data_IF_133187881930
#
_entry.id   IF_133187881930
#
_cell.length_a   1.000
_cell.length_b   1.000
_cell.length_c   1.000
_cell.angle_alpha   90.00
_cell.angle_beta   90.00
_cell.angle_gamma   90.00
#
_symmetry.space_group_name_H-M   'P 1'
#
loop_
_entity.id
_entity.type
_entity.pdbx_description
1 polymer ?
#
# COMPACT_ATOMS: atom_id res chain seq x y z
N UNK A 1 9.98 -7.11 9.70
CA UNK A 1 9.35 -5.83 9.17
C UNK A 1 9.77 -4.91 8.08
N UNK A 2 9.27 -4.06 8.23
CA UNK A 2 9.92 -3.12 6.50
C UNK A 2 9.00 -1.94 7.28
N UNK A 3 9.49 -0.98 6.15
CA UNK A 3 9.15 0.84 6.07
C UNK A 3 8.73 0.89 5.26
N UNK A 4 7.53 2.15 5.43
CA UNK A 4 7.22 2.69 4.33
C UNK A 4 7.82 3.87 3.52
N UNK A 5 8.34 3.66 2.17
CA UNK A 5 8.90 4.36 1.59
C UNK A 5 7.96 5.31 0.46
N UNK A 6 7.26 5.03 0.50
CA UNK A 6 5.97 5.84 -0.98
C UNK A 6 4.60 5.40 -0.69
N UNK A 7 3.91 6.26 -0.26
CA UNK A 7 2.00 5.75 -0.61
C UNK A 7 1.79 6.31 -2.12
N UNK A 8 1.41 5.83 -3.42
CA UNK A 8 0.87 6.31 -4.46
C UNK A 8 -0.58 6.56 -4.55
N UNK A 9 -1.04 6.44 -3.44
CA UNK A 9 -2.54 6.58 -3.29
C UNK A 9 -3.60 7.19 -2.39
N UNK A 10 -4.37 7.31 -2.02
CA UNK A 10 -5.09 7.89 -1.41
C UNK A 10 -6.91 7.18 -0.87
N UNK A 11 -7.17 7.70 -0.03
CA UNK A 11 -8.87 8.22 0.00
C UNK A 11 -9.67 8.04 -1.21
N UNK A 12 -10.18 7.35 -1.73
CA UNK A 12 -11.15 7.07 -3.20
C UNK A 12 -10.32 7.61 -4.37
N UNK A 13 -9.08 6.92 -4.22
CA UNK A 13 -8.62 6.62 -5.28
C UNK A 13 -8.92 5.28 -5.91
N UNK A 14 -9.30 5.08 -7.70
CA UNK A 14 -9.50 4.23 -8.27
C UNK A 14 -8.39 3.94 -8.66
N UNK A 15 -7.87 2.52 -8.97
CA UNK A 15 -7.13 1.85 -8.90
C UNK A 15 -7.36 0.34 -10.02
N UNK A 16 -6.69 0.17 -10.80
CA UNK A 16 -6.66 -1.51 -11.40
C UNK A 16 -5.41 -1.99 -10.93
N UNK A 17 -6.23 -3.58 -11.71
CA UNK A 17 -5.08 -4.66 -10.97
C UNK A 17 -4.01 -4.13 -11.19
N UNK A 18 -2.72 -4.60 -10.90
CA UNK A 18 -1.89 -4.40 -10.75
C UNK A 18 -0.33 -3.19 -10.99
N UNK A 19 -1.55 -2.44 -10.96
CA UNK A 19 -1.15 -0.93 -10.15
C UNK A 19 -0.69 -0.71 -8.89
N UNK A 20 0.40 0.10 -9.02
CA UNK A 20 1.36 0.08 -7.82
C UNK A 20 0.36 1.25 -6.38
N UNK A 21 0.51 0.88 -5.34
CA UNK A 21 -0.18 0.88 -4.55
C UNK A 21 0.47 1.81 -3.42
N UNK A 22 1.66 1.63 -2.85
CA UNK A 22 3.17 1.91 -2.18
C UNK A 22 4.12 1.07 -2.18
N UNK A 23 5.03 1.52 -2.15
CA UNK A 23 6.16 0.44 -1.56
C UNK A 23 7.06 0.42 0.23
N UNK A 24 7.33 -0.82 0.08
CA UNK A 24 7.96 -0.47 1.82
C UNK A 24 9.42 -1.17 1.24
N UNK A 25 10.49 -0.78 1.87
CA UNK A 25 11.62 -1.45 2.40
C UNK A 25 11.92 -2.51 3.11
N UNK A 26 12.15 -3.26 2.98
CA UNK A 26 12.50 -4.57 3.83
C UNK A 26 13.77 -5.20 3.50
N UNK A 27 14.63 -5.48 4.53
CA UNK A 27 16.30 -6.41 4.42
C UNK A 27 17.13 -5.09 3.54
N UNK A 28 16.97 -3.88 3.07
CA UNK A 28 17.74 -3.22 2.18
C UNK A 28 16.93 -3.59 0.78
N UNK A 29 15.77 -4.33 1.01
CA UNK A 29 15.25 -4.59 -0.86
C UNK A 29 13.80 -4.18 -0.38
N UNK A 30 13.56 -3.41 -1.58
CA UNK A 30 12.11 -2.44 -2.20
C UNK A 30 11.04 -3.54 -2.68
N UNK A 31 10.04 -3.10 -1.85
CA UNK A 31 8.79 -4.36 -2.33
C UNK A 31 7.90 -3.23 -3.15
N UNK A 32 7.43 -3.25 -4.11
CA UNK A 32 6.28 -2.84 -4.69
C UNK A 32 4.80 -3.47 -3.91
N UNK A 33 3.94 -3.11 -3.55
CA UNK A 33 2.55 -3.62 -2.96
C UNK A 33 1.68 -3.15 -4.40
N UNK A 34 0.51 -4.36 -4.61
CA UNK A 34 0.15 -3.91 -6.44
C UNK A 34 -0.96 -4.09 -5.30
N UNK A 35 -2.16 -3.31 -6.66
CA UNK A 35 -3.45 -3.51 -6.32
C UNK A 35 -3.51 -5.34 -6.78
N UNK A 36 -4.76 -6.16 -6.53
CA UNK A 36 -5.04 -7.30 -6.40
C UNK A 36 -6.35 -7.36 -7.37
N UNK A 37 -6.81 -6.36 -7.74
CA UNK A 37 -7.59 -6.39 -8.20
C UNK A 37 -8.10 -4.81 -8.46
N UNK A 38 -9.00 -4.50 -10.03
CA UNK A 38 -9.72 -2.92 -10.21
C UNK A 38 -10.51 -3.05 -9.13
N UNK A 39 -10.55 -1.24 -8.88
CA UNK A 39 -11.97 -1.15 -7.81
C UNK A 39 -11.50 0.45 -6.83
N UNK A 40 -11.60 1.02 -5.96
CA UNK A 40 -11.68 2.50 -5.35
C UNK A 40 -11.03 2.22 -3.99
N UNK A 41 -9.96 2.64 -3.47
CA UNK A 41 -9.86 2.87 -2.18
C UNK A 41 -10.30 3.32 -1.20
N UNK A 42 -10.99 3.10 0.03
CA UNK A 42 -12.00 2.97 1.13
C UNK A 42 -10.61 4.19 2.09
N UNK A 43 -9.41 3.17 2.46
CA UNK A 43 -9.11 3.49 3.53
C UNK A 43 -7.29 3.26 3.24
N UNK A 44 -6.48 4.33 3.62
CA UNK A 44 -5.47 4.32 3.80
C UNK A 44 -4.46 4.27 5.35
N UNK A 45 -4.42 3.01 5.63
CA UNK A 45 -3.71 3.24 7.33
C UNK A 45 -2.42 3.18 7.37
N UNK A 46 -1.72 3.87 6.76
CA UNK A 46 -0.19 4.21 6.80
C UNK A 46 0.18 5.26 5.70
N UNK A 47 1.30 5.75 6.47
CA UNK A 47 2.37 6.83 5.37
C UNK A 47 3.35 6.57 5.59
N UNK A 48 4.05 7.62 4.60
CA UNK A 48 5.59 7.50 4.67
C UNK A 48 6.54 7.41 6.22
N UNK A 49 7.54 6.84 6.05
CA UNK A 49 8.51 6.76 7.45
C UNK A 49 7.40 5.79 8.77
N UNK A 50 5.90 4.89 8.33
CA UNK A 50 5.64 3.65 8.89
C UNK A 50 6.40 2.87 9.00
N UNK A 51 6.43 2.29 10.19
CA UNK A 51 7.11 0.61 10.31
C UNK A 51 5.72 -0.51 10.50
N UNK A 52 6.10 -0.97 9.53
CA UNK A 52 4.95 -2.14 9.04
C UNK A 52 5.74 -3.83 9.89
N UNK A 53 4.49 -4.62 10.47
CA UNK A 53 4.57 -5.77 10.46
C UNK A 53 4.07 -6.73 9.38
N UNK A 54 4.59 -7.85 9.35
CA UNK A 54 3.62 -8.60 8.59
C UNK A 54 2.11 -9.25 9.25
N UNK A 55 1.00 -8.96 8.13
CA UNK A 55 -0.11 -9.59 8.57
C UNK A 55 -1.08 -8.15 8.65
N UNK A 56 0.31 -7.23 9.23
CA UNK A 56 -0.78 -5.42 8.93
C UNK A 56 -1.30 -4.63 8.20
N UNK A 57 -2.72 -5.04 8.33
CA UNK A 57 -3.48 -4.34 7.26
C UNK A 57 -2.73 -2.84 6.88
N UNK A 58 -2.68 -2.66 5.59
CA UNK A 58 -1.73 -1.20 5.00
C UNK A 58 -3.20 -0.04 4.19
N UNK A 59 -4.15 -0.61 3.34
CA UNK A 59 -4.87 0.04 2.73
C UNK A 59 -6.63 -1.30 2.99
N UNK A 60 -7.39 -0.58 2.68
CA UNK A 60 -8.76 -1.06 2.31
C UNK A 60 -8.96 -0.63 0.78
N UNK A 61 -10.27 -2.00 0.61
CA UNK A 61 -10.87 -1.59 -0.79
C UNK A 61 -12.29 -1.21 -0.37
N UNK A 62 -12.72 0.30 -1.09
CA UNK A 62 -14.01 0.05 -0.69
C UNK A 62 -14.86 -1.15 -1.80
N UNK A 63 -15.61 -2.21 -0.81
CA UNK A 63 -16.63 -3.10 -1.35
C UNK A 63 -17.73 -2.22 -1.48
#
# INVERSE_FOLDING_TARGET
PGTVVAVLVKEGSEVKFGQELLTIEAMKMKNAIRATRDGKIAAVYVKEGDSVRHGQPLLEYAD
#
